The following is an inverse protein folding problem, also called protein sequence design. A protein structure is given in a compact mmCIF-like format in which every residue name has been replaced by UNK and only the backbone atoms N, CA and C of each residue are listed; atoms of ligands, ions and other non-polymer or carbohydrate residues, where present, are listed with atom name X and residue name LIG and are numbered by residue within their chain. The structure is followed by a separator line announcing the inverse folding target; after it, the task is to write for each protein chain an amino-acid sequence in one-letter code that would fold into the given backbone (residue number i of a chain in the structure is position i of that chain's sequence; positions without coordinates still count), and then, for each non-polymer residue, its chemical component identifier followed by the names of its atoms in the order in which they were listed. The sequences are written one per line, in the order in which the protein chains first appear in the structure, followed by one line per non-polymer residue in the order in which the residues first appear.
data_IF_153015074529
#
_entry.id   IF_153015074529
#
_cell.length_a   1.000
_cell.length_b   1.000
_cell.length_c   1.000
_cell.angle_alpha   90.00
_cell.angle_beta   90.00
_cell.angle_gamma   90.00
#
_symmetry.space_group_name_H-M   'P 1'
#
loop_
_entity.id
_entity.type
_entity.pdbx_description
1 polymer ?
#
# COMPACT_ATOMS: atom_id res chain seq x y z
N UNK A 1 11.73 -6.19 0.68
CA UNK A 1 11.59 -7.36 0.13
C UNK A 1 12.26 -8.21 1.61
N UNK A 2 11.35 -9.45 1.95
CA UNK A 2 12.11 -10.06 2.95
C UNK A 2 13.34 -10.91 1.86
N UNK A 3 14.64 -10.77 3.11
CA UNK A 3 15.95 -11.32 2.44
C UNK A 3 15.65 -12.84 1.98
N UNK A 4 15.57 -13.89 1.10
CA UNK A 4 15.32 -14.89 0.88
C UNK A 4 17.30 -15.23 1.46
N UNK A 5 17.47 -15.37 2.32
CA UNK A 5 18.58 -16.21 2.92
C UNK A 5 18.75 -17.30 2.33
N UNK A 6 19.72 -17.36 1.82
CA UNK A 6 19.98 -19.37 0.57
C UNK A 6 19.97 -20.26 1.00
N UNK A 7 19.27 -20.54 2.30
CA UNK A 7 18.91 -22.08 2.49
C UNK A 7 17.96 -22.49 1.82
N UNK A 8 18.45 -23.47 0.95
CA UNK A 8 17.50 -24.66 -0.04
C UNK A 8 16.49 -25.24 1.60
N UNK A 9 15.14 -25.35 0.88
CA UNK A 9 13.90 -25.64 1.44
C UNK A 9 13.90 -27.12 1.24
N UNK A 10 14.35 -28.28 2.32
CA UNK A 10 14.05 -29.63 1.48
C UNK A 10 12.64 -30.12 2.51
N UNK A 11 11.90 -29.51 3.28
CA UNK A 11 10.77 -30.32 3.80
C UNK A 11 9.70 -29.64 2.95
N UNK A 12 8.61 -30.47 2.78
CA UNK A 12 7.19 -30.42 2.14
C UNK A 12 6.07 -30.10 2.44
N UNK A 13 4.95 -29.14 2.34
CA UNK A 13 3.84 -29.99 3.07
C UNK A 13 2.54 -30.09 2.02
N UNK A 14 1.98 -31.30 1.70
CA UNK A 14 1.06 -31.44 0.84
C UNK A 14 -0.26 -31.56 1.82
N UNK A 15 -1.02 -30.30 0.65
CA UNK A 15 -2.33 -30.12 0.97
C UNK A 15 -3.49 -30.56 0.38
N UNK A 16 -4.42 -31.52 0.83
CA UNK A 16 -5.48 -31.96 -0.02
C UNK A 16 -6.79 -30.59 -0.04
N UNK A 17 -7.06 -30.65 -1.28
CA UNK A 17 -7.90 -29.38 -1.40
C UNK A 17 -9.06 -30.43 -2.21
N UNK A 18 -10.27 -29.47 -1.91
CA UNK A 18 -11.38 -29.99 -3.36
C UNK A 18 -11.15 -28.93 -4.42
N UNK A 19 -11.94 -29.30 -5.45
CA UNK A 19 -11.81 -28.32 -6.36
C UNK A 19 -11.91 -27.32 -6.51
N UNK A 20 -13.35 -26.91 -5.40
CA UNK A 20 -13.66 -25.39 -5.11
C UNK A 20 -12.99 -24.68 -4.54
N UNK A 21 -12.35 -25.27 -3.31
CA UNK A 21 -11.10 -24.43 -2.55
C UNK A 21 -10.24 -24.47 -3.21
N UNK A 22 -9.42 -25.30 -4.54
CA UNK A 22 -8.45 -24.97 -5.28
C UNK A 22 -8.44 -23.80 -6.20
N UNK A 23 -9.95 -23.55 -6.66
CA UNK A 23 -10.08 -22.32 -7.62
C UNK A 23 -10.47 -21.08 -6.31
N UNK A 24 -10.72 -21.05 -5.43
CA UNK A 24 -10.90 -20.12 -4.31
C UNK A 24 -9.31 -19.65 -4.04
N UNK A 25 -8.44 -20.81 -3.78
CA UNK A 25 -7.39 -20.29 -3.38
C UNK A 25 -6.41 -19.60 -4.31
N UNK A 26 -6.72 -20.51 -6.06
CA UNK A 26 -6.01 -19.56 -7.16
C UNK A 26 -6.66 -18.15 -6.87
N UNK A 27 -7.90 -17.82 -6.91
CA UNK A 27 -8.47 -16.34 -6.85
C UNK A 27 -7.73 -15.66 -5.41
N UNK A 28 -7.37 -15.95 -4.61
CA UNK A 28 -7.02 -15.24 -3.39
C UNK A 28 -5.13 -15.39 -3.31
N UNK A 29 -4.60 -15.91 -4.53
CA UNK A 29 -3.28 -16.18 -4.77
C UNK A 29 -2.93 -14.45 -4.69
N UNK A 30 -1.88 -14.13 -4.08
CA UNK A 30 -1.36 -12.86 -3.75
C UNK A 30 0.56 -13.44 -4.43
N UNK A 31 0.86 -12.54 -5.76
CA UNK A 31 2.49 -12.33 -6.09
C UNK A 31 2.50 -14.33 -6.72
N UNK A 32 3.66 -14.18 -6.92
CA UNK A 32 4.83 -14.66 -8.21
C UNK A 32 3.98 -16.79 -7.72
N UNK A 33 3.94 -17.10 -6.50
CA UNK A 33 3.68 -18.45 -6.37
C UNK A 33 2.51 -18.72 -5.82
N UNK A 34 1.98 -20.13 -5.65
CA UNK A 34 0.91 -20.38 -4.48
C UNK A 34 1.61 -20.85 -3.32
N UNK A 35 3.03 -21.27 -3.89
CA UNK A 35 3.99 -21.85 -2.14
C UNK A 35 4.46 -20.78 -2.06
N UNK A 36 4.44 -19.77 -2.13
CA UNK A 36 5.19 -18.39 -1.71
C UNK A 36 4.00 -17.75 -0.86
N UNK A 37 3.05 -17.30 -1.33
CA UNK A 37 1.82 -16.78 -1.00
C UNK A 37 1.28 -17.64 0.08
N UNK A 38 0.89 -19.05 0.54
CA UNK A 38 0.53 -19.96 1.38
C UNK A 38 1.12 -19.62 2.77
N UNK A 39 3.02 -19.53 2.62
CA UNK A 39 4.01 -19.85 3.21
C UNK A 39 3.75 -18.53 4.10
N UNK A 40 4.07 -17.01 3.17
CA UNK A 40 3.78 -15.97 3.92
C UNK A 40 2.43 -16.18 4.77
N UNK A 41 1.27 -16.28 4.31
CA UNK A 41 0.07 -16.47 4.70
C UNK A 41 0.19 -17.59 6.30
N UNK A 42 0.74 -18.37 6.14
CA UNK A 42 0.82 -19.76 7.47
C UNK A 42 2.00 -19.19 8.44
N UNK A 43 2.80 -17.99 8.27
CA UNK A 43 3.55 -17.50 9.14
C UNK A 43 3.21 -15.85 9.93
N UNK A 44 1.84 -15.96 9.38
CA UNK A 44 1.19 -14.54 9.85
C UNK A 44 2.29 -13.30 9.00
N UNK A 45 2.82 -13.32 8.39
CA UNK A 45 3.07 -12.16 7.14
C UNK A 45 2.00 -12.10 6.18
N UNK A 46 1.11 -10.98 6.96
CA UNK A 46 -0.30 -10.33 6.30
C UNK A 46 0.36 -10.01 4.61
N UNK A 47 -0.39 -10.70 3.83
CA UNK A 47 0.10 -10.46 2.48
C UNK A 47 -0.61 -9.19 2.30
N UNK A 48 0.25 -8.35 2.10
CA UNK A 48 -0.03 -7.01 1.51
C UNK A 48 -0.97 -7.14 0.41
N UNK A 49 -2.27 -6.83 0.53
CA UNK A 49 -3.17 -6.43 -0.08
C UNK A 49 -2.29 -5.24 -1.20
N UNK A 50 -1.80 -5.42 -2.55
CA UNK A 50 -1.28 -4.35 -3.69
C UNK A 50 -2.35 -3.11 -3.08
N UNK A 51 -1.52 -1.91 -2.55
CA UNK A 51 -2.40 -0.92 -2.60
C UNK A 51 -3.02 -0.27 -4.40
N UNK A 52 -4.07 0.39 -4.09
CA UNK A 52 -4.17 1.07 -5.78
C UNK A 52 -3.32 2.22 -5.92
N UNK A 53 -2.88 1.52 -7.23
CA UNK A 53 -1.27 2.44 -7.82
C UNK A 53 -2.12 4.04 -7.48
N UNK A 54 -3.19 4.50 -8.06
CA UNK A 54 -4.26 5.98 -7.99
C UNK A 54 -3.32 6.52 -6.64
N UNK A 55 -4.14 5.38 -5.83
CA UNK A 55 -3.90 5.74 -4.30
C UNK A 55 -2.22 6.43 -3.62
N UNK A 56 -1.54 5.37 -4.03
CA UNK A 56 0.05 5.86 -4.08
C UNK A 56 0.44 6.98 -4.46
N UNK A 57 -0.25 6.94 -6.27
CA UNK A 57 0.38 8.12 -6.82
C UNK A 57 0.10 9.39 -5.66
N UNK A 58 -1.07 9.26 -5.54
CA UNK A 58 -2.02 10.58 -4.93
C UNK A 58 -1.02 11.16 -3.35
N UNK A 59 -0.94 9.87 -2.54
CA UNK A 59 0.05 10.04 -1.64
C UNK A 59 1.62 10.15 -2.08
N UNK A 60 1.97 10.09 -2.80
CA UNK A 60 2.92 10.70 -3.12
C UNK A 60 2.84 11.88 -3.24
N UNK A 61 2.17 12.60 -4.18
CA UNK A 61 1.63 14.08 -4.71
C UNK A 61 1.51 15.00 -3.29
N UNK A 62 1.02 13.91 -2.40
CA UNK A 62 0.63 14.88 -1.01
C UNK A 62 1.82 15.21 -0.36
N UNK A 63 2.55 14.26 -0.11
CA UNK A 63 4.08 14.16 0.42
C UNK A 63 5.22 15.04 -0.20
N UNK A 64 5.00 15.19 -2.13
CA UNK A 64 5.95 16.32 -2.56
C UNK A 64 5.33 17.75 -1.85
N UNK A 65 4.11 17.95 -1.77
CA UNK A 65 3.36 19.55 -1.21
C UNK A 65 3.83 19.16 -0.15
N UNK A 66 3.73 18.25 1.03
CA UNK A 66 4.35 19.32 2.35
C UNK A 66 5.81 18.90 2.22
N UNK A 67 6.72 18.66 1.88
CA UNK A 67 8.41 18.66 1.18
C UNK A 67 8.74 20.20 1.00
N UNK A 68 7.69 20.95 -0.16
CA UNK A 68 7.61 22.03 -0.87
C UNK A 68 7.09 22.67 0.58
N UNK A 69 6.34 22.83 1.25
CA UNK A 69 5.80 23.40 2.41
C UNK A 69 7.50 23.42 3.29
N UNK A 70 7.98 22.24 3.81
CA UNK A 70 8.76 22.39 4.64
C UNK A 70 9.68 23.40 4.53
N UNK A 71 10.30 22.47 2.92
CA UNK A 71 11.33 23.35 2.24
C UNK A 71 11.05 24.84 2.94
N UNK A 72 10.36 25.36 2.28
CA UNK A 72 9.75 26.78 1.76
C UNK A 72 10.19 27.98 3.54
N UNK A 73 9.25 26.86 4.18
CA UNK A 73 9.81 27.29 5.34
C UNK A 73 11.02 27.59 6.61
N UNK A 74 11.28 26.20 6.12
CA UNK A 74 12.66 25.95 6.85
C UNK A 74 13.92 27.25 5.78
N UNK A 75 13.40 27.60 4.49
CA UNK A 75 14.43 28.68 3.67
C UNK A 75 14.08 30.04 4.56
N UNK A 76 12.94 29.83 4.47
CA UNK A 76 12.16 31.78 4.33
C UNK A 76 12.15 32.05 5.59
N UNK A 77 11.96 31.39 6.86
CA UNK A 77 11.58 31.28 8.13
C UNK A 77 10.46 32.22 8.61
N UNK A 78 9.93 32.10 7.97
CA UNK A 78 8.38 32.75 7.78
C UNK A 78 7.52 31.78 7.38
N UNK A 79 6.59 31.67 7.40
CA UNK A 79 4.95 31.12 6.83
C UNK A 79 4.35 32.64 7.03
N UNK A 80 4.43 32.65 5.12
CA UNK A 80 3.88 33.59 3.93
C UNK A 80 2.59 33.06 4.49
N UNK A 81 1.71 33.51 3.57
CA UNK A 81 0.23 33.43 2.52
C UNK A 81 0.61 32.44 1.68
N UNK A 82 1.56 31.90 0.65
CA UNK A 82 1.30 30.83 0.21
C UNK A 82 1.81 29.36 0.80
N UNK A 83 2.53 29.65 1.88
CA UNK A 83 2.42 28.24 2.49
C UNK A 83 1.27 27.83 3.44
N UNK A 84 0.13 29.14 3.55
CA UNK A 84 -1.31 28.69 4.04
C UNK A 84 -2.13 27.91 2.83
N UNK A 85 -2.09 28.89 1.69
CA UNK A 85 -3.06 28.28 0.30
C UNK A 85 -2.39 27.12 0.30
N UNK A 86 -1.06 26.65 0.36
CA UNK A 86 -0.68 25.37 -0.28
C UNK A 86 -1.04 24.25 0.77
N UNK A 87 -1.23 24.22 2.20
CA UNK A 87 -2.13 23.83 3.18
C UNK A 87 -3.59 23.87 3.32
N UNK A 88 -4.14 24.62 2.91
CA UNK A 88 -5.52 24.53 2.06
C UNK A 88 -5.79 23.57 1.29
N UNK A 89 -4.91 23.69 0.50
CA UNK A 89 -4.81 23.01 -1.19
C UNK A 89 -4.81 21.42 -0.70
N UNK A 90 -4.05 21.04 -0.03
CA UNK A 90 -3.52 19.72 0.41
C UNK A 90 -4.86 19.25 1.18
N UNK A 91 -5.41 19.76 1.95
CA UNK A 91 -6.67 19.49 2.77
C UNK A 91 -7.50 19.35 1.82
N UNK A 92 -7.74 20.12 1.09
CA UNK A 92 -9.11 19.99 0.25
C UNK A 92 -9.21 18.61 -0.56
N UNK A 93 -7.79 18.53 -1.37
CA UNK A 93 -7.26 17.09 -1.96
C UNK A 93 -7.58 15.61 -1.12
N UNK A 94 -6.96 15.94 0.12
CA UNK A 94 -7.21 14.63 1.06
C UNK A 94 -8.92 14.39 1.40
N UNK A 95 -9.62 15.84 1.54
CA UNK A 95 -11.41 15.52 2.11
C UNK A 95 -11.92 14.93 0.56
N UNK A 96 -11.44 15.46 -0.66
CA UNK A 96 -11.80 14.65 -1.84
C UNK A 96 -11.26 13.23 -1.97
N UNK A 97 -10.52 12.99 -1.88
CA UNK A 97 -10.24 11.58 -1.76
C UNK A 97 -10.38 10.68 -1.20
N UNK A 98 -10.68 10.97 0.10
CA UNK A 98 -11.55 10.52 1.80
C UNK A 98 -13.28 10.06 1.18
N UNK A 99 -13.53 11.72 0.39
CA UNK A 99 -15.43 11.47 0.01
C UNK A 99 -15.40 10.55 -0.98
N UNK A 100 -14.11 10.52 -2.01
CA UNK A 100 -14.53 8.91 -2.90
C UNK A 100 -14.40 7.64 -2.75
N UNK A 101 -13.56 7.93 -2.02
CA UNK A 101 -13.50 6.20 -0.77
C UNK A 101 -14.01 5.82 -0.20
N UNK A 102 -14.98 6.54 0.66
CA UNK A 102 -16.16 6.43 1.26
C UNK A 102 -17.32 6.66 0.74
N UNK A 103 -17.49 7.23 -0.31
CA UNK A 103 -18.82 6.64 -1.00
C UNK A 103 -18.78 5.45 -1.77
N UNK A 104 -17.67 5.01 -2.03
CA UNK A 104 -17.27 3.81 -2.27
C UNK A 104 -17.38 2.08 -2.15
N UNK A 105 -18.19 2.26 -0.77
CA UNK A 105 -18.95 1.03 -0.78
C UNK A 105 -19.91 0.36 -0.95
N UNK A 106 -20.52 -0.36 -1.69
CA UNK A 106 -21.53 -1.55 -1.49
C UNK A 106 -21.00 -2.21 -0.60
#
# INVERSE_FOLDING_TARGET
MPQISGQKRTKEIAIRVSEDELAELKKRQQGTTMAGWMRDLGLGVTPMKPADPELVRALGRIGSNLNQVTKHVNIDKSIDESVLEQIKAIRATINALLDNHLRGEP
#
